data_IF_721086609057
#
_entry.id   IF_721086609057
#
_cell.length_a   1.000
_cell.length_b   1.000
_cell.length_c   1.000
_cell.angle_alpha   90.00
_cell.angle_beta   90.00
_cell.angle_gamma   90.00
#
_symmetry.space_group_name_H-M   'P 1'
#
loop_
_entity.id
_entity.type
_entity.pdbx_description
1 polymer ?
#
# COMPACT_ATOMS: atom_id res chain seq x y z
N UNK A 1 14.30 2.82 -17.61
CA UNK A 1 14.74 2.02 -17.32
C UNK A 1 16.76 2.07 -17.26
N UNK A 2 17.05 2.08 -18.22
CA UNK A 2 18.31 2.66 -18.91
C UNK A 2 19.30 3.97 -18.62
N UNK A 3 18.33 4.87 -17.75
CA UNK A 3 19.00 6.25 -17.42
C UNK A 3 20.27 6.20 -16.60
N UNK A 4 19.98 5.53 -15.23
CA UNK A 4 20.95 5.18 -14.74
C UNK A 4 20.08 3.58 -13.53
N UNK A 5 21.48 2.91 -13.66
CA UNK A 5 20.84 1.81 -12.86
C UNK A 5 20.50 2.20 -11.34
N UNK A 6 20.65 3.66 -10.55
CA UNK A 6 20.45 3.66 -9.30
C UNK A 6 19.43 5.03 -9.34
N UNK A 7 19.13 5.50 -10.59
CA UNK A 7 17.69 5.97 -10.96
C UNK A 7 16.49 4.99 -10.07
N UNK A 8 15.42 5.32 -9.36
CA UNK A 8 14.50 4.18 -8.93
C UNK A 8 13.13 5.07 -9.62
N UNK A 9 12.87 4.28 -10.43
CA UNK A 9 11.01 4.31 -10.54
C UNK A 9 10.29 3.66 -9.65
N UNK A 10 8.81 4.35 -9.21
CA UNK A 10 8.03 3.64 -8.96
C UNK A 10 6.28 4.42 -9.55
N UNK A 11 5.53 3.25 -9.30
CA UNK A 11 4.52 3.75 -9.82
C UNK A 11 3.87 3.93 -8.41
N UNK A 12 3.37 5.50 -8.36
CA UNK A 12 2.53 6.20 -7.38
C UNK A 12 0.61 6.08 -7.18
N UNK A 13 0.63 5.82 -8.54
CA UNK A 13 -1.31 5.92 -8.38
C UNK A 13 -1.58 5.26 -10.03
N UNK A 14 -2.19 4.06 -10.08
CA UNK A 14 -2.64 3.43 -11.38
C UNK A 14 -4.15 2.64 -11.16
N UNK A 15 -4.60 3.08 -12.23
CA UNK A 15 -6.21 2.34 -12.26
C UNK A 15 -5.74 0.34 -12.60
N UNK A 16 -6.78 0.27 -11.34
CA UNK A 16 -6.46 -1.65 -11.60
C UNK A 16 -6.14 -2.42 -12.77
N UNK A 17 -6.86 -1.89 -13.60
CA UNK A 17 -6.79 -2.51 -15.09
C UNK A 17 -5.80 -2.42 -15.86
N UNK A 18 -4.94 -1.10 -15.32
CA UNK A 18 -3.91 -0.76 -16.29
C UNK A 18 -2.39 -1.36 -15.63
N UNK A 19 -2.51 -1.80 -14.60
CA UNK A 19 -1.74 -3.34 -14.34
C UNK A 19 -1.90 -4.37 -14.77
N UNK A 20 -1.63 -4.65 -16.08
CA UNK A 20 -1.66 -5.71 -17.04
C UNK A 20 -0.40 -6.57 -16.58
N UNK A 21 -0.53 -8.19 -17.05
CA UNK A 21 1.10 -8.54 -16.98
C UNK A 21 2.03 -8.42 -17.56
N UNK A 22 2.13 -7.60 -18.71
CA UNK A 22 3.07 -6.84 -19.77
C UNK A 22 4.09 -5.84 -18.34
N UNK A 23 3.16 -5.23 -17.65
CA UNK A 23 3.43 -3.83 -16.80
C UNK A 23 4.07 -4.79 -15.77
N UNK A 24 3.52 -5.76 -15.18
CA UNK A 24 4.20 -6.82 -13.91
C UNK A 24 5.52 -7.42 -14.47
N UNK A 25 5.60 -7.76 -15.66
CA UNK A 25 6.95 -8.86 -16.14
C UNK A 25 7.60 -7.38 -16.25
N UNK A 26 7.61 -6.70 -16.58
CA UNK A 26 8.31 -5.33 -16.57
C UNK A 26 8.60 -5.16 -15.47
N UNK A 27 8.01 -4.84 -14.65
CA UNK A 27 8.69 -4.44 -13.25
C UNK A 27 9.29 -5.27 -12.59
N UNK A 28 9.26 -6.92 -12.47
CA UNK A 28 10.01 -7.76 -12.82
C UNK A 28 11.35 -7.63 -13.32
N UNK A 29 11.43 -7.22 -14.51
CA UNK A 29 12.76 -7.64 -15.03
C UNK A 29 14.00 -6.36 -15.18
N UNK A 30 13.61 -5.11 -14.29
CA UNK A 30 14.55 -4.13 -14.08
C UNK A 30 14.61 -3.48 -12.59
N UNK A 31 15.41 -4.02 -12.10
CA UNK A 31 15.82 -3.91 -10.67
C UNK A 31 15.72 -2.33 -10.09
N UNK A 32 15.92 -1.25 -11.21
CA UNK A 32 15.22 0.18 -10.92
C UNK A 32 14.38 0.20 -11.06
N UNK A 33 13.43 -0.39 -11.22
CA UNK A 33 11.54 -0.67 -10.74
C UNK A 33 11.41 -0.94 -10.04
N UNK A 34 10.94 -0.16 -8.84
CA UNK A 34 10.56 -0.87 -7.24
C UNK A 34 9.40 -2.03 -7.47
N UNK A 35 9.64 -3.13 -6.54
CA UNK A 35 9.24 -3.82 -6.38
C UNK A 35 7.58 -3.22 -5.48
N UNK A 36 6.79 -2.63 -5.73
CA UNK A 36 5.77 -1.85 -5.35
C UNK A 36 4.92 -1.50 -6.38
N UNK A 37 3.47 -1.99 -5.85
CA UNK A 37 2.48 -1.35 -6.97
C UNK A 37 1.31 -1.20 -5.64
N UNK A 38 0.67 0.29 -6.06
CA UNK A 38 -0.56 1.05 -5.60
C UNK A 38 -1.45 0.40 -6.20
N UNK A 39 -2.49 -0.61 -5.83
CA UNK A 39 -3.49 -1.39 -6.54
C UNK A 39 -4.85 -0.75 -5.73
N UNK A 40 -5.61 0.02 -5.81
CA UNK A 40 -6.60 1.04 -5.36
C UNK A 40 -7.49 -0.06 -5.23
N UNK A 41 -8.44 -0.67 -4.08
CA UNK A 41 -9.73 -1.79 -4.20
C UNK A 41 -10.91 -1.06 -4.26
N UNK A 42 -10.50 -0.10 -3.42
CA UNK A 42 -11.49 0.99 -2.98
C UNK A 42 -12.82 0.48 -1.81
N UNK A 43 -12.89 -0.88 -2.06
CA UNK A 43 -14.67 -1.57 -1.83
C UNK A 43 -14.03 -3.41 -2.29
N UNK A 44 -14.35 -4.10 -0.48
CA UNK A 44 -14.20 -5.40 -1.33
C UNK A 44 -15.60 -5.98 -1.82
N UNK A 45 -16.52 -5.53 -2.46
CA UNK A 45 -17.56 -5.97 -3.00
C UNK A 45 -17.97 -5.49 -4.21
N UNK A 46 -17.85 -6.40 -5.01
CA UNK A 46 -18.41 -6.19 -6.88
C UNK A 46 -19.52 -5.23 -6.79
N UNK A 47 -20.72 -5.17 -6.58
CA UNK A 47 -21.94 -4.66 -5.82
C UNK A 47 -21.40 -3.23 -5.64
N UNK A 48 -20.87 -2.73 -4.51
CA UNK A 48 -20.15 -1.38 -4.32
C UNK A 48 -19.45 -0.72 -5.13
N UNK A 49 -17.92 -2.24 -6.08
CA UNK A 49 -17.21 -1.25 -6.99
C UNK A 49 -18.38 -0.51 -8.50
N UNK A 50 -19.13 -1.76 -8.58
CA UNK A 50 -19.87 -1.12 -9.71
C UNK A 50 -21.21 0.54 -9.27
N UNK A 51 -21.36 0.35 -8.29
CA UNK A 51 -21.38 1.93 -7.73
C UNK A 51 -21.03 2.86 -7.68
N UNK A 52 -19.26 2.65 -7.52
CA UNK A 52 -18.57 3.17 -7.27
C UNK A 52 -17.66 3.22 -9.01
N UNK A 53 -18.64 3.03 -9.77
CA UNK A 53 -18.44 3.04 -11.52
C UNK A 53 -17.00 2.43 -11.45
N UNK A 54 -16.42 1.42 -10.89
CA UNK A 54 -15.28 0.61 -10.87
C UNK A 54 -15.92 -0.74 -12.20
N UNK A 55 -14.67 -0.20 -13.21
CA UNK A 55 -15.74 -1.75 -14.30
C UNK A 55 -14.78 -3.15 -13.84
N UNK A 56 -14.25 -3.86 -12.86
CA UNK A 56 -13.60 -4.78 -12.48
C UNK A 56 -14.90 -4.98 -11.22
N UNK A 57 -14.53 -6.49 -10.93
CA UNK A 57 -14.95 -6.91 -9.82
C UNK A 57 -14.34 -7.43 -8.94
N UNK A 58 -14.33 -7.86 -7.75
CA UNK A 58 -13.85 -8.28 -6.71
C UNK A 58 -13.28 -9.54 -6.72
N UNK A 59 -13.31 -10.49 -7.68
CA UNK A 59 -12.76 -11.97 -8.31
C UNK A 59 -11.76 -11.33 -9.48
N UNK A 60 -12.11 -10.63 -10.48
CA UNK A 60 -11.06 -10.32 -11.05
C UNK A 60 -9.90 -9.09 -10.53
N UNK A 61 -9.98 -8.56 -9.50
CA UNK A 61 -9.21 -7.53 -8.39
C UNK A 61 -8.46 -8.99 -7.58
N UNK A 62 -9.28 -9.91 -7.05
CA UNK A 62 -8.10 -11.02 -6.57
C UNK A 62 -6.83 -11.90 -7.42
N UNK A 63 -7.58 -11.75 -8.80
CA UNK A 63 -6.72 -12.57 -10.03
C UNK A 63 -5.55 -11.79 -10.11
N UNK A 64 -5.96 -10.26 -10.17
CA UNK A 64 -4.57 -9.50 -10.19
C UNK A 64 -3.53 -9.17 -8.58
N UNK A 65 -4.42 -9.74 -7.83
CA UNK A 65 -3.26 -9.51 -6.90
C UNK A 65 -2.62 -10.99 -6.98
N UNK A 66 -2.82 -12.03 -7.24
CA UNK A 66 -2.91 -13.34 -7.28
C UNK A 66 -1.29 -12.95 -8.69
N UNK A 67 -1.78 -12.47 -9.50
CA UNK A 67 -0.63 -12.70 -11.04
C UNK A 67 0.45 -11.61 -10.05
N UNK A 68 0.58 -10.26 -9.47
CA UNK A 68 0.79 -9.38 -9.09
C UNK A 68 2.25 -10.48 -8.19
N UNK A 69 1.47 -11.08 -7.14
CA UNK A 69 2.35 -11.80 -5.92
C UNK A 69 3.16 -13.25 -7.28
N UNK A 70 2.20 -13.35 -8.15
CA UNK A 70 3.13 -14.55 -8.79
C UNK A 70 4.41 -14.56 -9.89
N UNK A 71 4.63 -13.29 -10.50
CA UNK A 71 5.29 -12.49 -11.13
C UNK A 71 6.18 -11.96 -10.64
N UNK A 72 6.07 -11.34 -9.63
CA UNK A 72 6.97 -9.95 -8.85
C UNK A 72 6.82 -10.81 -7.12
N UNK A 73 7.53 -11.79 -7.08
CA UNK A 73 7.50 -11.91 -5.17
C UNK A 73 8.25 -11.72 -4.73
N UNK A 74 7.44 -11.23 -3.13
CA UNK A 74 7.79 -10.28 -2.31
C UNK A 74 7.18 -9.28 -2.93
N UNK A 75 7.12 -8.42 -4.25
CA UNK A 75 5.76 -7.27 -4.21
C UNK A 75 5.47 -6.39 -2.91
N UNK A 76 5.85 -5.27 -2.32
CA UNK A 76 4.62 -5.06 -1.93
C UNK A 76 3.25 -4.20 -2.75
N UNK A 77 2.53 -4.35 -2.16
CA UNK A 77 0.98 -3.62 -2.35
C UNK A 77 0.39 -2.89 -1.34
N UNK A 78 -0.03 -2.04 -2.14
CA UNK A 78 -1.00 -0.60 -1.42
C UNK A 78 -2.26 -0.42 -1.99
N UNK A 79 -2.68 -0.18 -1.66
CA UNK A 79 -4.47 0.31 -1.68
C UNK A 79 -5.18 1.76 -1.42
N UNK A 80 -6.33 2.00 -1.60
CA UNK A 80 -7.30 3.05 -1.51
C UNK A 80 -8.51 1.76 -0.68
N UNK A 81 -8.95 2.23 0.66
CA UNK A 81 -10.26 1.93 0.62
C UNK A 81 -11.08 2.94 1.46
N UNK A 82 -12.68 2.80 0.99
CA UNK A 82 -13.91 3.89 1.09
C UNK A 82 -14.11 3.18 2.37
N UNK A 83 -14.59 3.18 3.45
CA UNK A 83 -15.48 2.96 4.35
C UNK A 83 -17.01 3.50 4.42
N UNK A 84 -18.13 2.66 4.16
CA UNK A 84 -19.11 3.17 4.31
C UNK A 84 -19.79 3.96 2.96
N UNK A 85 -19.75 3.67 1.62
CA UNK A 85 -20.57 4.07 0.50
C UNK A 85 -22.18 3.88 0.43
N UNK A 86 -22.71 4.75 -0.03
CA UNK A 86 -23.80 4.35 -0.29
C UNK A 86 -24.30 3.00 -0.26
N UNK A 87 -25.57 3.14 0.29
CA UNK A 87 -25.97 1.67 0.35
C UNK A 87 -25.32 0.20 0.59
N UNK A 88 -23.79 0.82 0.98
CA UNK A 88 -23.52 -0.19 1.67
C UNK A 88 -23.61 -0.82 3.25
N UNK A 89 -24.71 -2.62 3.11
CA UNK A 89 -24.74 -3.08 3.89
C UNK A 89 -23.56 -3.97 4.48
N UNK A 90 -23.93 -4.83 6.02
CA UNK A 90 -22.55 -5.09 6.73
C UNK A 90 -22.14 -6.40 6.26
N UNK A 91 -23.02 -7.24 5.15
CA UNK A 91 -22.11 -7.97 4.49
C UNK A 91 -20.84 -7.51 3.97
N UNK A 92 -21.25 -6.45 2.84
CA UNK A 92 -20.62 -5.81 1.97
C UNK A 92 -19.05 -5.43 2.62
N UNK A 93 -19.12 -5.01 4.00
CA UNK A 93 -18.11 -4.23 4.64
C UNK A 93 -17.45 -5.41 4.86
N UNK A 94 -17.71 -6.25 5.26
CA UNK A 94 -17.36 -8.16 5.83
C UNK A 94 -16.25 -8.39 4.33
N UNK A 95 -17.35 -8.18 3.42
CA UNK A 95 -16.39 -8.55 1.65
C UNK A 95 -15.25 -7.72 1.86
N UNK A 96 -14.72 -6.17 2.39
CA UNK A 96 -14.37 -5.91 2.24
C UNK A 96 -12.76 -5.93 3.22
N UNK A 97 -13.40 -6.04 4.35
CA UNK A 97 -12.29 -6.89 5.28
C UNK A 97 -11.76 -8.18 4.94
N UNK A 98 -12.63 -9.30 4.39
CA UNK A 98 -11.96 -10.48 3.60
C UNK A 98 -11.07 -9.90 2.59
N UNK A 99 -11.32 -9.18 1.77
CA UNK A 99 -10.44 -8.76 0.87
C UNK A 99 -8.67 -8.23 1.14
N UNK A 100 -8.67 -7.88 2.40
CA UNK A 100 -7.64 -7.17 3.42
C UNK A 100 -6.82 -8.53 3.31
N UNK A 101 -7.71 -9.39 4.32
CA UNK A 101 -7.07 -10.57 4.61
C UNK A 101 -6.71 -11.27 3.23
N UNK A 102 -7.36 -11.40 2.43
CA UNK A 102 -6.53 -11.91 0.99
C UNK A 102 -5.38 -11.74 0.43
N UNK A 103 -5.35 -10.53 0.01
CA UNK A 103 -4.31 -9.00 -0.08
C UNK A 103 -3.55 -8.85 0.80
N UNK A 104 -3.46 -9.10 1.83
CA UNK A 104 -2.17 -8.63 2.90
C UNK A 104 -1.50 -7.43 2.31
N UNK A 105 -2.11 -6.17 2.38
CA UNK A 105 -2.05 -4.99 1.78
C UNK A 105 -0.36 -4.59 3.33
N UNK A 106 0.75 -4.67 2.32
CA UNK A 106 1.55 -3.56 3.32
C UNK A 106 1.35 -1.95 3.68
N UNK A 107 0.74 -1.30 3.07
CA UNK A 107 0.03 -0.35 3.81
C UNK A 107 -1.06 0.20 3.05
N UNK A 108 -2.45 0.85 3.52
CA UNK A 108 -3.45 1.60 2.93
C UNK A 108 -3.88 2.69 3.53
N UNK A 109 -4.44 3.63 2.10
CA UNK A 109 -4.71 4.56 2.88
C UNK A 109 -6.85 4.42 2.94
N UNK A 110 -6.95 4.93 4.12
CA UNK A 110 -8.20 4.09 4.27
C UNK A 110 -9.10 5.51 4.85
N UNK A 111 -10.59 5.62 4.02
CA UNK A 111 -11.21 7.01 4.37
C UNK A 111 -12.43 7.03 4.57
N UNK A 112 -13.51 7.46 5.39
CA UNK A 112 -15.21 7.59 5.58
C UNK A 112 -15.32 7.75 3.94
N UNK A 113 -16.87 7.41 3.42
CA UNK A 113 -17.07 8.41 2.41
C UNK A 113 -17.56 9.35 2.67
N UNK A 114 -17.48 10.26 2.41
CA UNK A 114 -17.85 11.75 2.32
C UNK A 114 -18.43 12.27 0.76
N UNK A 115 -19.58 12.61 0.98
CA UNK A 115 -20.14 13.16 -0.52
C UNK A 115 -19.35 14.38 -0.90
N UNK A 116 -18.99 14.27 -2.34
CA UNK A 116 -18.37 15.42 -2.83
C UNK A 116 -19.03 16.02 -4.31
N UNK A 117 -19.46 17.42 -3.67
CA UNK A 117 -20.25 18.05 -4.66
C UNK A 117 -19.95 18.10 -6.67
N UNK A 118 -20.62 17.12 -7.38
CA UNK A 118 -19.83 17.00 -8.49
C UNK A 118 -19.71 15.74 -9.23
N UNK A 119 -19.96 15.25 -7.93
CA UNK A 119 -18.99 13.34 -8.32
C UNK A 119 -20.73 12.54 -8.81
N UNK A 120 -20.32 11.51 -9.60
CA UNK A 120 -21.58 10.77 -9.91
C UNK A 120 -22.17 10.37 -8.92
N UNK A 121 -21.44 9.88 -7.62
CA UNK A 121 -22.15 9.46 -6.50
C UNK A 121 -23.36 10.46 -5.63
N UNK A 122 -22.89 11.33 -5.74
CA UNK A 122 -23.71 12.56 -5.26
C UNK A 122 -24.94 12.94 -5.92
N UNK A 123 -24.57 12.84 -7.35
CA UNK A 123 -26.13 12.74 -8.33
C UNK A 123 -26.84 11.78 -8.01
N UNK A 124 -26.52 10.55 -8.37
CA UNK A 124 -27.27 9.20 -8.16
C UNK A 124 -27.69 8.65 -6.93
N UNK A 125 -26.89 8.76 -6.06
CA UNK A 125 -26.92 7.55 -4.47
C UNK A 125 -27.12 9.48 -3.54
N UNK A 126 -28.25 8.36 -2.12
CA UNK A 126 -28.15 9.09 -0.87
C UNK A 126 -27.15 8.57 -0.47
N UNK A 127 -26.21 10.08 0.50
CA UNK A 127 -25.69 9.02 1.89
C UNK A 127 -26.34 8.50 2.81
N UNK A 128 -27.04 7.36 2.47
CA UNK A 128 -27.69 6.83 3.69
C UNK A 128 -26.95 5.81 4.50
N UNK A 129 -25.87 5.84 4.59
CA UNK A 129 -25.10 5.14 5.87
C UNK A 129 -24.68 6.10 6.60
N UNK A 130 -25.15 6.05 8.19
CA UNK A 130 -25.15 6.71 9.09
C UNK A 130 -23.19 6.54 9.76
N UNK A 131 -23.19 8.23 9.93
CA UNK A 131 -21.80 8.39 10.17
C UNK A 131 -21.04 7.74 11.62
N UNK A 132 -22.14 7.24 12.44
CA UNK A 132 -21.51 6.33 13.46
C UNK A 132 -21.10 5.20 12.64
N UNK A 133 -21.72 4.42 11.62
CA UNK A 133 -21.79 3.30 10.94
C UNK A 133 -20.53 3.37 10.27
N UNK A 134 -20.38 4.63 9.67
CA UNK A 134 -18.69 4.95 8.72
C UNK A 134 -17.39 4.72 9.43
N UNK A 135 -17.72 5.57 10.93
CA UNK A 135 -16.37 5.75 11.74
C UNK A 135 -16.53 4.07 12.78
N UNK A 136 -17.34 3.47 12.72
CA UNK A 136 -17.25 1.68 13.27
C UNK A 136 -16.44 0.94 12.25
N UNK A 137 -16.84 1.04 10.47
CA UNK A 137 -16.04 0.42 10.25
C UNK A 137 -15.01 0.93 9.28
N UNK A 138 -14.74 2.34 9.29
CA UNK A 138 -13.26 2.40 9.44
C UNK A 138 -12.36 2.31 10.35
N UNK A 139 -12.40 2.40 11.46
CA UNK A 139 -11.90 1.95 12.77
C UNK A 139 -11.45 0.58 12.37
N UNK A 140 -12.78 -0.64 12.31
CA UNK A 140 -12.29 -2.06 12.09
C UNK A 140 -11.12 -2.30 10.57
N UNK A 141 -11.21 -1.45 9.56
CA UNK A 141 -10.30 -1.36 8.34
C UNK A 141 -9.36 -0.81 8.90
N UNK A 142 -8.93 0.34 9.66
CA UNK A 142 -8.04 0.69 9.94
C UNK A 142 -6.54 -0.42 11.14
N UNK A 143 -7.84 -0.97 12.10
CA UNK A 143 -7.23 -1.75 12.89
C UNK A 143 -6.94 -2.90 11.45
N UNK A 144 -7.12 -3.58 11.09
CA UNK A 144 -7.20 -4.86 10.02
C UNK A 144 -5.75 -4.43 9.33
N UNK A 145 -5.98 -3.23 8.90
CA UNK A 145 -4.81 -2.85 8.35
C UNK A 145 -3.56 -2.21 9.15
N UNK A 146 -3.57 -2.39 10.17
CA UNK A 146 -2.14 -2.61 11.25
C UNK A 146 -2.03 -3.78 11.12
N UNK A 147 -2.58 -4.85 11.36
CA UNK A 147 -2.38 -5.82 11.66
C UNK A 147 -1.97 -6.19 10.45
N UNK A 148 -2.33 -6.06 9.32
CA UNK A 148 -1.50 -6.80 7.99
C UNK A 148 -0.40 -5.91 7.47
N UNK A 149 0.01 -4.70 7.54
CA UNK A 149 1.29 -3.63 8.28
C UNK A 149 2.24 -4.39 8.88
N UNK A 150 1.57 -5.02 10.10
CA UNK A 150 2.71 -5.34 10.79
C UNK A 150 3.28 -6.80 10.86
N UNK A 151 2.56 -7.91 10.35
CA UNK A 151 3.02 -9.08 9.65
C UNK A 151 4.04 -8.90 8.67
N UNK A 152 3.12 -7.61 7.45
CA UNK A 152 4.60 -7.87 6.47
C UNK A 152 5.81 -6.88 6.50
N UNK A 153 6.03 -6.19 7.46
CA UNK A 153 6.95 -5.85 8.16
C UNK A 153 7.83 -6.22 9.24
N UNK A 154 7.19 -7.38 9.66
CA UNK A 154 7.93 -8.12 10.39
C UNK A 154 9.22 -9.37 9.35
N UNK A 155 8.18 -9.40 8.26
CA UNK A 155 8.77 -10.43 7.27
C UNK A 155 10.43 -9.78 6.71
N UNK A 156 10.55 -8.78 7.38
CA UNK A 156 12.12 -7.75 6.79
C UNK A 156 12.71 -8.31 8.08
N UNK A 157 12.45 -8.28 9.39
CA UNK A 157 13.17 -8.50 10.68
C UNK A 157 14.48 -9.65 10.52
N UNK A 158 15.62 -9.48 10.67
CA UNK A 158 16.94 -10.09 10.45
C UNK A 158 17.26 -10.36 9.21
N UNK A 159 16.57 -9.02 8.12
CA UNK A 159 17.16 -9.36 6.86
C UNK A 159 18.17 -7.97 7.06
N UNK A 160 19.11 -7.86 5.78
CA UNK A 160 19.34 -6.48 5.64
C UNK A 160 18.67 -5.88 3.72
N UNK A 161 18.45 -4.91 3.76
CA UNK A 161 17.67 -3.75 3.15
C UNK A 161 18.36 -2.86 2.18
N UNK A 162 18.70 -2.86 1.02
CA UNK A 162 18.79 -1.90 0.38
C UNK A 162 18.36 -0.75 0.64
N UNK A 163 18.57 0.73 1.17
CA UNK A 163 17.97 2.15 1.76
C UNK A 163 18.29 3.20 0.57
N UNK A 164 17.77 4.01 -0.02
CA UNK A 164 17.46 5.42 -0.83
C UNK A 164 17.54 5.97 0.94
N UNK A 165 18.71 6.65 0.67
CA UNK A 165 18.68 7.94 1.90
C UNK A 165 17.48 9.00 1.63
N UNK A 166 16.96 9.43 2.16
CA UNK A 166 15.75 10.48 1.91
C UNK A 166 16.38 11.96 2.93
N UNK A 167 16.91 11.70 3.95
CA UNK A 167 17.32 12.56 4.62
C UNK A 167 17.11 11.93 6.48
N UNK A 168 17.00 13.03 7.59
CA UNK A 168 16.82 13.05 8.87
C UNK A 168 15.38 12.56 8.98
N UNK A 169 15.22 11.32 10.18
CA UNK A 169 13.81 11.55 11.04
C UNK A 169 13.21 12.66 11.16
N UNK A 170 12.05 12.22 11.19
CA UNK A 170 11.48 13.52 11.84
C UNK A 170 11.06 13.84 13.03
N UNK A 171 11.74 12.80 13.40
CA UNK A 171 11.76 12.60 15.13
C UNK A 171 13.52 13.23 15.91
N UNK A 172 14.12 12.84 14.87
CA UNK A 172 15.45 13.15 15.08
C UNK A 172 16.11 13.48 14.37
N UNK A 173 17.73 14.18 14.89
CA UNK A 173 18.58 14.22 13.75
C UNK A 173 20.15 13.51 13.72
N UNK A 174 19.69 12.69 14.50
CA UNK A 174 20.43 11.63 15.03
C UNK A 174 20.39 10.04 14.18
N UNK A 175 18.89 10.32 13.95
CA UNK A 175 18.84 9.50 12.93
C UNK A 175 18.82 9.02 11.19
N UNK A 176 19.00 8.88 10.34
CA UNK A 176 18.24 8.97 9.01
C UNK A 176 17.36 8.50 8.69
N UNK A 177 16.18 8.37 7.53
CA UNK A 177 15.30 7.69 7.17
C UNK A 177 15.30 7.59 5.48
N UNK A 178 15.04 6.59 4.79
CA UNK A 178 15.48 6.35 3.66
C UNK A 178 13.79 5.12 3.36
N UNK A 179 13.76 4.69 2.02
CA UNK A 179 12.65 3.67 1.65
C UNK A 179 13.42 2.68 1.11
N UNK A 180 13.04 1.34 1.05
CA UNK A 180 13.60 0.42 0.69
C UNK A 180 12.49 0.23 -1.14
N UNK A 181 13.11 -0.97 -1.85
CA UNK A 181 12.12 -1.33 -2.62
C UNK A 181 11.32 -1.41 -2.77
N UNK A 182 10.16 -2.31 -1.73
CA UNK A 182 8.90 -2.27 -1.28
C UNK A 182 8.31 -1.25 -0.98
N UNK A 183 8.85 0.14 -0.43
CA UNK A 183 8.42 1.56 0.19
C UNK A 183 8.22 1.70 1.57
N UNK A 184 8.80 0.30 2.43
CA UNK A 184 8.69 0.39 3.61
C UNK A 184 10.00 1.51 3.86
N UNK A 185 9.17 2.02 4.94
CA UNK A 185 10.04 3.38 5.95
C UNK A 185 11.46 2.54 6.47
N UNK A 186 12.32 3.04 6.36
CA UNK A 186 13.60 2.53 7.38
C UNK A 186 14.23 3.53 8.21
N UNK A 187 14.44 3.63 9.51
CA UNK A 187 14.96 4.41 10.06
C UNK A 187 16.20 3.98 10.53
N UNK A 188 17.55 4.70 11.09
CA UNK A 188 18.37 3.90 11.22
C UNK A 188 19.98 5.43 11.85
N UNK A 189 20.26 4.98 12.97
CA UNK A 189 21.49 6.03 13.18
C UNK A 189 22.39 6.77 12.30
N UNK A 190 22.56 7.88 11.96
CA UNK A 190 23.36 8.57 10.94
C UNK A 190 24.72 8.38 11.38
N UNK A 191 25.74 8.08 10.08
CA UNK A 191 26.93 7.78 9.75
C UNK A 191 27.65 8.89 8.77
N UNK A 192 28.78 8.85 9.46
CA UNK A 192 29.44 9.46 8.46
C UNK A 192 30.19 9.24 6.69
N UNK A 193 29.74 8.00 7.20
CA UNK A 193 29.95 6.80 5.62
C UNK A 193 29.22 6.88 4.69
N UNK A 194 27.57 8.02 4.74
CA UNK A 194 26.57 7.87 3.37
C UNK A 194 25.79 9.38 4.18
N UNK A 195 25.30 9.80 2.97
CA UNK A 195 24.28 10.90 3.27
C UNK A 195 23.04 11.00 2.57
N UNK A 196 22.13 11.63 2.61
CA UNK A 196 21.00 11.98 2.01
C UNK A 196 21.20 11.86 0.26
N UNK A 197 20.47 11.22 -0.40
CA UNK A 197 20.66 10.93 -2.04
C UNK A 197 21.66 9.08 -1.63
N UNK A 198 22.42 8.80 -0.96
CA UNK A 198 23.09 7.65 -1.13
C UNK A 198 22.29 6.93 -0.86
N UNK A 199 22.99 5.45 -1.13
CA UNK A 199 22.21 4.06 -0.76
C UNK A 199 22.79 3.68 0.39
N UNK A 200 22.45 3.16 1.45
CA UNK A 200 23.20 2.30 2.47
C UNK A 200 21.98 0.91 2.49
N UNK A 201 23.02 -0.10 3.32
CA UNK A 201 22.48 -1.71 3.10
C UNK A 201 22.40 -1.61 4.74
N UNK A 202 20.98 -1.93 5.17
CA UNK A 202 20.26 -1.82 6.73
C UNK A 202 20.25 -3.07 7.21
N UNK A 203 20.65 -3.58 8.32
CA UNK A 203 20.38 -4.94 8.84
C UNK A 203 19.00 -4.35 9.67
N UNK A 204 18.15 -5.31 9.44
CA UNK A 204 16.86 -4.64 10.21
C UNK A 204 16.54 -5.43 11.30
N UNK A 205 16.48 -4.59 12.58
CA UNK A 205 16.48 -5.31 14.07
C UNK A 205 15.07 -5.56 14.63
N UNK A 206 14.36 -4.54 14.07
CA UNK A 206 13.04 -4.98 14.57
C UNK A 206 12.12 -3.97 13.72
N UNK A 207 10.66 -3.94 13.79
CA UNK A 207 9.88 -2.76 12.99
C UNK A 207 8.73 -2.41 13.93
N UNK A 208 7.88 -1.52 13.90
CA UNK A 208 6.45 -1.14 14.43
C UNK A 208 5.83 -1.47 13.06
N UNK A 209 4.16 -1.70 13.48
CA UNK A 209 3.49 -1.57 12.18
C UNK A 209 3.56 -0.59 11.05
N UNK A 210 4.58 0.48 10.67
CA UNK A 210 4.83 1.37 10.14
C UNK A 210 6.10 1.44 9.72
N UNK A 211 7.47 1.29 10.62
CA UNK A 211 8.88 1.45 10.15
C UNK A 211 9.78 0.10 10.37
N UNK A 212 10.94 0.10 9.77
CA UNK A 212 11.48 -0.83 10.01
C UNK A 212 12.62 0.02 10.41
N UNK A 213 13.35 -0.47 11.92
CA UNK A 213 14.27 -0.22 12.33
C UNK A 213 15.37 -0.51 12.28
N UNK A 214 16.80 0.01 12.40
CA UNK A 214 17.78 -0.83 12.08
C UNK A 214 19.51 0.02 12.12
N UNK A 215 20.20 -0.69 11.60
CA UNK A 215 21.52 -0.58 11.38
C UNK A 215 22.37 -0.35 10.20
N UNK A 216 23.42 0.42 9.55
CA UNK A 216 23.69 0.12 8.82
C UNK A 216 25.07 -0.76 8.56
N UNK A 217 25.20 -2.06 7.55
CA UNK A 217 26.21 -2.80 7.27
C UNK A 217 27.10 -2.71 6.34
#
# INVERSE_FOLDING_TARGET
AEISPDLRVRFSTSHPKDITDEVLYTIAKYDNICNYIHLPVQSGNSRILALMNRTYTREWYMNRIDAIRRIIPGCAISADIIAGFCTETEEEHQDTLSIMDYARYNFAYTFSYSERPGTLAARKYTDDVPEAVKARRLAEIFKKQQEDSLACLEDFVGKTVKVLIEGYSKKSDKEYRGRNDENAMVVFPVSDLVKPGDYANVYVERCTSATLLGKIV
#
